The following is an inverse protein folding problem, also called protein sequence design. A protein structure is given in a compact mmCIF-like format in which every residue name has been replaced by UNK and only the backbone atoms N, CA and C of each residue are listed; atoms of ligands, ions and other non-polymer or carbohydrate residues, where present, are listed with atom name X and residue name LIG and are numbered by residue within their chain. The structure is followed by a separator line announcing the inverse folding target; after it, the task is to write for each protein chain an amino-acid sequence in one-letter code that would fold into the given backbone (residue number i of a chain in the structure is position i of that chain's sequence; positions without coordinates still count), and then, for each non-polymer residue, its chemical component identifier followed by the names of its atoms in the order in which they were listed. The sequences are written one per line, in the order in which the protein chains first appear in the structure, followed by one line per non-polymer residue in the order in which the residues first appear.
data_IF_867870987884
#
_entry.id   IF_867870987884
#
_cell.length_a   1.000
_cell.length_b   1.000
_cell.length_c   1.000
_cell.angle_alpha   90.00
_cell.angle_beta   90.00
_cell.angle_gamma   90.00
#
_symmetry.space_group_name_H-M   'P 1'
#
loop_
_entity.id
_entity.type
_entity.pdbx_description
1 polymer ?
#
# COMPACT_ATOMS: atom_id res chain seq x y z
N UNK A 1 19.91 -68.40 10.68
CA UNK A 1 20.00 -66.95 11.84
C UNK A 1 21.48 -66.79 12.18
N UNK A 2 21.11 -65.71 11.53
CA UNK A 2 22.36 -64.27 11.51
C UNK A 2 22.16 -63.08 11.36
N UNK A 3 21.26 -62.80 9.37
CA UNK A 3 21.91 -62.19 8.22
C UNK A 3 20.72 -61.26 8.26
N UNK A 4 18.86 -61.79 8.89
CA UNK A 4 17.73 -61.71 8.90
C UNK A 4 17.52 -60.85 10.09
N UNK A 5 18.27 -60.08 10.47
CA UNK A 5 17.69 -59.31 11.81
C UNK A 5 18.10 -57.46 12.30
N UNK A 6 18.77 -57.13 10.88
CA UNK A 6 19.01 -55.54 10.77
C UNK A 6 18.41 -55.28 9.23
N UNK A 7 17.12 -55.23 9.33
CA UNK A 7 16.53 -54.55 8.02
C UNK A 7 14.81 -54.16 8.87
N UNK A 8 14.81 -54.08 9.86
CA UNK A 8 13.67 -53.49 9.97
C UNK A 8 13.84 -52.25 11.52
N UNK A 9 15.33 -51.77 11.59
CA UNK A 9 15.20 -50.42 12.82
C UNK A 9 15.77 -49.38 11.47
N UNK A 10 15.69 -49.27 9.77
CA UNK A 10 16.06 -47.93 9.69
C UNK A 10 14.37 -47.53 8.71
N UNK A 11 13.61 -47.16 9.67
CA UNK A 11 11.81 -46.95 8.98
C UNK A 11 11.19 -46.32 10.02
N UNK A 12 11.75 -45.34 11.00
CA UNK A 12 11.13 -44.79 12.22
C UNK A 12 11.57 -43.71 12.59
N UNK A 13 12.33 -42.58 11.67
CA UNK A 13 12.61 -41.26 12.19
C UNK A 13 12.68 -40.44 11.20
N UNK A 14 11.29 -39.95 10.05
CA UNK A 14 11.32 -38.70 9.29
C UNK A 14 9.51 -37.80 9.95
N UNK A 15 9.67 -37.83 10.97
CA UNK A 15 8.62 -36.83 11.50
C UNK A 15 9.39 -35.65 12.03
N UNK A 16 10.20 -34.94 10.45
CA UNK A 16 11.05 -33.86 10.87
C UNK A 16 9.69 -32.92 10.68
N UNK A 17 8.98 -32.57 11.96
CA UNK A 17 7.73 -31.54 12.46
C UNK A 17 8.07 -30.18 11.22
N UNK A 18 7.44 -30.13 10.48
CA UNK A 18 8.08 -28.10 10.09
C UNK A 18 7.55 -27.81 11.30
N UNK A 19 8.60 -27.19 12.17
CA UNK A 19 8.22 -26.05 12.86
C UNK A 19 8.04 -24.81 12.18
N UNK A 20 6.32 -25.02 12.11
CA UNK A 20 5.67 -23.80 11.21
C UNK A 20 6.62 -22.40 12.81
N UNK A 21 7.82 -21.68 11.70
CA UNK A 21 7.90 -20.60 11.60
C UNK A 21 6.85 -19.29 11.86
N UNK A 22 6.02 -19.85 13.23
CA UNK A 22 5.12 -18.67 13.42
C UNK A 22 5.76 -16.79 13.17
N UNK A 23 6.15 -16.83 11.89
CA UNK A 23 7.05 -15.32 12.05
C UNK A 23 5.58 -14.48 13.06
N UNK A 24 5.98 -13.79 14.41
CA UNK A 24 5.17 -13.22 14.82
C UNK A 24 4.51 -11.82 13.90
N UNK A 25 2.96 -11.55 14.32
CA UNK A 25 2.44 -10.80 13.48
C UNK A 25 3.09 -9.58 13.73
N UNK A 26 3.18 -8.62 12.47
CA UNK A 26 4.23 -7.77 11.57
C UNK A 26 3.59 -6.39 13.32
N UNK A 27 4.26 -5.83 13.39
CA UNK A 27 4.16 -4.56 15.04
C UNK A 27 4.00 -3.27 14.61
N UNK A 28 3.05 -2.80 15.12
CA UNK A 28 3.22 -1.33 14.90
C UNK A 28 4.10 -0.71 15.84
N UNK A 29 5.19 -0.45 14.84
CA UNK A 29 6.32 0.27 15.78
C UNK A 29 6.44 2.11 15.39
N UNK A 30 7.35 2.74 15.45
CA UNK A 30 7.39 4.53 15.20
C UNK A 30 7.95 4.35 13.46
N UNK A 31 7.68 3.20 12.81
CA UNK A 31 8.08 3.45 11.27
C UNK A 31 6.24 2.77 10.26
N UNK A 32 5.61 2.62 11.51
CA UNK A 32 4.62 1.77 10.72
C UNK A 32 2.98 2.78 11.24
N UNK A 33 2.72 3.28 10.67
CA UNK A 33 0.99 4.21 10.60
C UNK A 33 0.17 3.39 10.70
N UNK A 34 -0.08 2.45 10.20
CA UNK A 34 -0.89 1.41 10.11
C UNK A 34 -0.49 -0.25 9.44
N UNK A 35 -1.70 -1.02 9.50
CA UNK A 35 -1.10 -2.46 9.53
C UNK A 35 -2.98 -3.09 8.86
N UNK A 36 -2.51 -3.39 7.59
CA UNK A 36 -3.84 -3.88 6.84
C UNK A 36 -3.31 -5.17 6.38
N UNK A 37 -4.53 -6.09 7.44
CA UNK A 37 -4.31 -7.56 7.03
C UNK A 37 -2.64 -8.02 6.90
N UNK A 38 -1.83 -7.86 7.61
CA UNK A 38 -0.46 -7.84 8.17
C UNK A 38 0.07 -6.63 7.36
N UNK A 39 -0.20 -6.41 5.76
CA UNK A 39 0.84 -5.40 5.54
C UNK A 39 1.06 -3.84 5.94
N UNK A 40 2.07 -3.44 6.29
CA UNK A 40 2.61 -2.27 6.80
C UNK A 40 2.17 -0.78 5.65
N UNK A 41 1.85 -0.19 6.55
CA UNK A 41 1.69 1.48 6.06
C UNK A 41 2.66 1.94 6.55
N UNK A 42 3.22 2.56 6.09
CA UNK A 42 5.01 3.12 6.61
C UNK A 42 3.99 4.58 6.95
N UNK A 43 5.21 5.28 7.86
CA UNK A 43 4.71 6.59 7.86
C UNK A 43 5.64 7.52 7.12
N UNK A 44 6.55 7.55 6.50
CA UNK A 44 6.42 8.06 5.30
C UNK A 44 5.58 8.51 4.15
N UNK A 45 5.19 6.83 3.82
CA UNK A 45 3.29 7.13 2.89
C UNK A 45 2.63 7.39 3.52
N UNK A 46 2.40 7.33 5.10
CA UNK A 46 1.00 8.09 5.69
C UNK A 46 1.54 10.06 5.41
N UNK A 47 2.90 10.08 6.07
CA UNK A 47 2.97 11.68 5.97
C UNK A 47 2.98 12.06 4.68
N UNK A 48 3.72 11.89 3.79
CA UNK A 48 3.28 12.35 1.86
C UNK A 48 1.65 11.91 1.69
N UNK A 49 0.88 11.50 2.13
CA UNK A 49 -0.79 11.55 1.61
C UNK A 49 -1.10 12.71 2.51
N UNK A 50 -0.83 12.98 4.06
CA UNK A 50 -1.27 13.79 4.81
C UNK A 50 -0.70 14.88 4.04
N UNK A 51 0.40 15.60 3.67
CA UNK A 51 0.84 16.65 2.62
C UNK A 51 -0.17 16.72 1.78
N UNK A 52 0.02 15.87 1.07
CA UNK A 52 -0.60 16.27 -0.12
C UNK A 52 -2.48 16.36 0.23
N UNK A 53 -2.65 15.61 0.53
CA UNK A 53 -4.38 15.84 1.39
C UNK A 53 -4.69 17.58 1.82
N UNK A 54 -3.71 17.37 3.03
CA UNK A 54 -3.33 18.87 3.31
C UNK A 54 -3.89 20.02 2.15
N UNK A 55 -2.96 20.31 0.97
CA UNK A 55 -2.49 21.27 0.14
C UNK A 55 -4.15 20.90 -0.72
N UNK A 56 -4.32 19.96 -0.93
CA UNK A 56 -5.62 19.93 -1.68
C UNK A 56 -6.86 20.53 -0.49
N UNK A 57 -7.01 20.19 0.76
CA UNK A 57 -8.19 20.99 1.46
C UNK A 57 -7.79 22.44 1.68
N UNK A 58 -6.43 22.99 1.97
CA UNK A 58 -6.26 23.73 1.91
C UNK A 58 -6.54 24.93 0.26
N UNK A 59 -6.31 24.29 -0.23
CA UNK A 59 -7.06 25.22 -2.04
C UNK A 59 -8.09 25.11 -1.95
N UNK A 60 -9.35 24.57 -1.30
CA UNK A 60 -10.36 24.02 -1.07
C UNK A 60 -11.27 25.35 -0.04
N UNK A 61 -10.04 25.81 0.61
CA UNK A 61 -10.67 26.97 2.20
C UNK A 61 -10.48 26.48 3.26
N UNK A 62 -9.74 25.04 3.19
CA UNK A 62 -9.92 24.25 4.76
C UNK A 62 -8.55 25.31 5.42
N UNK A 63 -8.83 25.46 6.64
CA UNK A 63 -7.87 26.46 7.51
C UNK A 63 -7.21 25.45 8.64
N UNK A 64 -6.15 24.99 8.69
CA UNK A 64 -5.44 24.29 9.46
C UNK A 64 -4.86 24.76 11.32
N UNK A 65 -4.59 26.11 10.48
CA UNK A 65 -4.12 27.27 11.32
C UNK A 65 -5.58 27.76 12.46
N UNK A 66 -6.43 27.82 12.12
CA UNK A 66 -7.59 29.02 12.66
C UNK A 66 -8.31 28.16 13.66
N UNK A 67 -9.58 28.31 14.27
CA UNK A 67 -10.18 28.25 15.39
C UNK A 67 -10.57 26.39 15.38
N UNK A 68 -10.92 25.99 13.83
CA UNK A 68 -11.16 24.75 13.47
C UNK A 68 -10.19 23.46 13.69
N UNK A 69 -8.81 23.90 13.77
CA UNK A 69 -7.50 22.78 13.57
C UNK A 69 -8.37 21.78 14.04
N UNK A 70 -8.19 21.12 15.02
CA UNK A 70 -8.56 20.21 15.59
C UNK A 70 -9.64 19.22 14.97
N UNK A 71 -11.03 20.30 14.24
CA UNK A 71 -11.82 19.05 13.31
C UNK A 71 -11.14 19.03 12.07
N UNK A 72 -10.19 19.79 11.21
CA UNK A 72 -9.70 19.75 10.39
C UNK A 72 -8.40 18.40 10.16
N UNK A 73 -7.87 19.03 11.07
CA UNK A 73 -6.86 17.38 11.30
C UNK A 73 -7.35 16.04 12.04
N UNK A 74 -9.04 15.90 12.36
CA UNK A 74 -9.72 14.93 12.46
C UNK A 74 -10.17 14.41 11.03
N UNK A 75 -10.87 15.06 10.31
CA UNK A 75 -10.89 14.87 9.02
C UNK A 75 -9.97 14.69 7.57
N UNK A 76 -8.84 15.44 7.97
CA UNK A 76 -7.44 14.83 6.99
C UNK A 76 -7.52 13.72 7.53
N UNK A 77 -7.25 12.96 9.04
CA UNK A 77 -6.46 12.02 9.37
C UNK A 77 -7.43 10.86 8.88
N UNK A 78 -9.11 10.78 9.21
CA UNK A 78 -9.61 9.91 8.68
C UNK A 78 -9.96 9.58 7.23
N UNK A 79 -9.75 10.54 6.53
CA UNK A 79 -9.27 10.71 4.88
C UNK A 79 -8.29 10.13 4.21
N UNK A 80 -7.43 10.53 4.65
CA UNK A 80 -5.39 10.11 5.00
C UNK A 80 -5.77 8.25 5.19
N UNK A 81 -5.90 7.90 6.56
CA UNK A 81 -6.58 6.54 6.75
C UNK A 81 -6.89 5.35 5.56
N UNK A 82 -8.21 6.18 5.85
CA UNK A 82 -9.14 5.37 4.41
C UNK A 82 -8.54 5.39 3.15
N UNK A 83 -8.08 6.45 2.56
CA UNK A 83 -7.66 6.76 1.09
C UNK A 83 -6.39 5.32 1.07
N UNK A 84 -5.17 4.90 2.35
CA UNK A 84 -4.39 4.62 2.53
C UNK A 84 -4.37 2.88 2.88
N UNK A 85 -5.97 2.80 3.62
CA UNK A 85 -6.55 1.46 3.55
C UNK A 85 -7.12 0.78 2.35
N UNK A 86 -8.00 1.80 1.59
CA UNK A 86 -8.66 1.14 0.50
C UNK A 86 -7.39 0.96 -0.75
N UNK A 87 -6.22 2.27 -0.80
CA UNK A 87 -5.34 1.45 -1.79
C UNK A 87 -4.49 0.41 -1.29
N UNK A 88 -4.07 0.08 -0.10
CA UNK A 88 -3.79 -1.38 0.11
C UNK A 88 -4.33 -2.39 -0.36
N UNK A 89 -5.98 -2.35 0.23
CA UNK A 89 -6.92 -3.61 0.28
C UNK A 89 -7.66 -3.87 -1.64
N UNK A 90 -6.57 -2.84 -2.20
CA UNK A 90 -7.15 -2.79 -3.72
C UNK A 90 -5.83 -4.00 -4.32
N UNK A 91 -4.67 -3.31 -3.54
CA UNK A 91 -3.43 -4.01 -4.24
C UNK A 91 -3.26 -5.19 -3.34
N UNK A 92 -3.64 -5.67 -2.55
CA UNK A 92 -4.04 -7.23 -1.67
C UNK A 92 -4.98 -8.28 -2.75
N UNK A 93 -6.02 -7.54 -3.33
CA UNK A 93 -6.90 -8.25 -3.80
C UNK A 93 -6.23 -8.42 -5.22
N UNK A 94 -5.54 -7.54 -5.90
CA UNK A 94 -5.27 -7.78 -7.12
C UNK A 94 -3.60 -8.76 -7.07
N UNK A 95 -3.36 -8.44 -5.97
CA UNK A 95 -2.22 -9.78 -5.55
C UNK A 95 -3.22 -11.39 -5.86
N UNK A 96 -4.67 -11.29 -5.11
CA UNK A 96 -4.61 -12.75 -4.49
C UNK A 96 -5.36 -12.83 -6.09
N UNK A 97 -5.84 -12.25 -7.10
CA UNK A 97 -6.48 -12.73 -8.44
C UNK A 97 -5.25 -12.59 -9.34
N UNK A 98 -3.57 -12.34 -8.75
CA UNK A 98 -2.35 -12.48 -9.84
C UNK A 98 -3.09 -11.31 -11.26
N UNK A 99 -3.54 -9.93 -10.61
CA UNK A 99 -3.82 -8.90 -11.66
C UNK A 99 -3.18 -7.33 -11.66
N UNK A 100 -1.88 -8.10 -10.40
CA UNK A 100 -0.66 -6.51 -10.06
C UNK A 100 -0.12 -6.19 -12.02
N UNK A 101 -0.23 -5.28 -12.09
CA UNK A 101 0.25 -4.59 -13.53
C UNK A 101 2.24 -5.12 -13.14
N UNK A 102 2.27 -5.50 -14.06
CA UNK A 102 3.85 -5.88 -14.28
C UNK A 102 4.93 -4.34 -14.94
N UNK A 103 6.13 -5.02 -14.54
CA UNK A 103 7.41 -3.93 -14.22
C UNK A 103 7.18 -3.05 -15.77
N UNK A 104 7.25 -4.71 -16.71
CA UNK A 104 7.39 -4.00 -18.06
C UNK A 104 5.56 -3.16 -18.37
N UNK A 105 4.81 -3.16 -18.21
CA UNK A 105 3.58 -2.49 -18.70
C UNK A 105 3.43 -0.73 -17.46
N UNK A 106 4.39 -0.79 -16.52
CA UNK A 106 4.75 0.25 -15.96
C UNK A 106 5.83 1.30 -16.62
N UNK A 107 6.77 0.50 -17.27
CA UNK A 107 8.13 0.95 -17.70
C UNK A 107 7.23 1.76 -19.52
N UNK A 108 6.19 0.69 -19.95
CA UNK A 108 5.69 1.31 -21.00
C UNK A 108 4.80 2.64 -20.95
N UNK A 109 4.52 2.72 -20.34
CA UNK A 109 3.59 3.81 -19.77
C UNK A 109 4.51 4.93 -19.23
N UNK A 110 5.35 4.96 -18.23
CA UNK A 110 6.65 5.86 -18.03
C UNK A 110 7.74 6.19 -19.10
N UNK A 111 7.61 5.53 -20.28
CA UNK A 111 8.28 5.80 -21.32
C UNK A 111 7.43 6.60 -22.41
N UNK A 112 6.29 6.74 -22.49
CA UNK A 112 5.41 7.23 -23.47
C UNK A 112 5.30 8.60 -22.59
N UNK A 113 5.23 8.94 -21.20
CA UNK A 113 5.01 10.13 -20.48
C UNK A 113 6.65 10.96 -20.94
N UNK A 114 7.94 9.94 -20.83
CA UNK A 114 9.19 10.45 -21.45
C UNK A 114 9.26 11.53 -22.89
N UNK A 115 8.27 10.25 -23.83
CA UNK A 115 8.24 10.56 -25.10
C UNK A 115 7.48 11.73 -25.35
N UNK A 116 6.91 12.87 -24.26
CA UNK A 116 6.39 14.16 -24.46
C UNK A 116 7.23 14.90 -23.89
N UNK A 117 8.69 14.81 -23.67
CA UNK A 117 9.61 15.64 -23.18
C UNK A 117 11.14 15.75 -24.43
N UNK A 118 11.17 16.73 -24.29
CA UNK A 118 12.36 17.13 -25.62
C UNK A 118 13.75 16.33 -25.41
N UNK A 119 14.13 16.19 -24.36
CA UNK A 119 14.91 15.12 -23.69
C UNK A 119 14.76 14.41 -22.03
N UNK A 120 15.24 14.01 -21.50
CA UNK A 120 15.50 13.45 -20.54
C UNK A 120 15.70 14.70 -19.14
N UNK A 121 16.66 15.14 -19.50
CA UNK A 121 17.09 16.32 -18.62
C UNK A 121 15.86 17.12 -18.15
N UNK A 122 15.08 17.62 -19.40
CA UNK A 122 13.89 18.42 -19.11
C UNK A 122 12.79 17.89 -18.31
N UNK A 123 12.89 16.60 -18.61
CA UNK A 123 11.42 15.29 -18.27
C UNK A 123 12.11 15.44 -17.05
N UNK A 124 13.58 15.01 -16.14
CA UNK A 124 13.98 15.29 -15.02
C UNK A 124 13.64 16.49 -14.09
N UNK A 125 14.13 17.41 -14.67
CA UNK A 125 13.88 19.11 -14.39
C UNK A 125 12.29 19.58 -14.02
N UNK A 126 11.34 18.80 -15.14
CA UNK A 126 9.79 18.99 -14.38
C UNK A 126 9.87 18.36 -13.48
N UNK A 127 10.00 16.92 -13.43
CA UNK A 127 9.30 16.18 -12.14
C UNK A 127 9.96 16.95 -10.91
N UNK A 128 10.97 16.99 -10.95
CA UNK A 128 11.40 17.59 -9.70
C UNK A 128 11.02 19.05 -9.20
N UNK A 129 10.97 19.71 -9.95
CA UNK A 129 10.28 20.99 -9.60
C UNK A 129 9.14 20.79 -9.02
N UNK A 130 8.11 19.79 -9.53
CA UNK A 130 6.95 19.45 -9.07
C UNK A 130 6.81 18.68 -7.63
N UNK A 131 8.56 18.47 -6.72
CA UNK A 131 8.03 17.65 -5.78
C UNK A 131 8.24 15.88 -6.47
N UNK A 132 8.23 15.87 -7.18
CA UNK A 132 7.88 14.11 -7.84
C UNK A 132 8.99 13.81 -8.46
N UNK A 133 9.41 12.13 -7.75
CA UNK A 133 10.28 11.45 -8.63
C UNK A 133 9.82 10.07 -9.16
N UNK A 134 10.81 9.97 -10.06
CA UNK A 134 10.87 8.69 -10.89
C UNK A 134 9.72 7.37 -10.40
N UNK A 135 10.35 7.26 -9.40
CA UNK A 135 10.24 5.78 -7.80
C UNK A 135 8.40 5.96 -8.12
N UNK A 136 8.50 7.44 -7.62
CA UNK A 136 6.70 8.11 -7.15
C UNK A 136 5.80 7.90 -7.94
N UNK A 137 6.58 7.89 -9.49
CA UNK A 137 5.35 7.71 -10.96
C UNK A 137 5.63 6.36 -11.05
N UNK A 138 6.49 5.39 -10.65
CA UNK A 138 6.29 4.17 -11.05
C UNK A 138 4.91 3.63 -10.01
N UNK A 139 5.60 3.76 -8.65
CA UNK A 139 4.38 3.48 -7.58
C UNK A 139 2.61 3.76 -8.24
N UNK A 140 2.71 5.02 -8.64
CA UNK A 140 1.84 5.32 -9.11
C UNK A 140 0.80 5.05 -10.42
N UNK A 141 1.79 4.74 -10.96
CA UNK A 141 1.46 3.96 -12.72
C UNK A 141 1.39 2.37 -12.31
N UNK A 142 1.58 1.64 -11.33
CA UNK A 142 1.50 0.47 -10.99
C UNK A 142 0.21 0.30 -9.94
N UNK A 143 -0.08 1.56 -9.17
CA UNK A 143 -1.65 1.13 -8.45
C UNK A 143 -2.36 1.62 -9.65
N UNK A 144 -2.52 2.56 -11.00
CA UNK A 144 -3.45 2.84 -12.05
C UNK A 144 -3.53 1.98 -12.54
N UNK A 145 -2.64 1.31 -13.24
CA UNK A 145 -2.69 -0.12 -14.40
C UNK A 145 -3.64 -1.14 -13.34
N UNK A 146 -3.47 -1.71 -12.39
CA UNK A 146 -3.91 -2.54 -11.63
C UNK A 146 -5.01 -2.12 -11.19
N UNK A 147 -5.46 -1.06 -11.06
CA UNK A 147 -7.27 -0.63 -10.79
C UNK A 147 -7.33 -0.66 -11.97
N UNK A 148 -6.83 -0.29 -13.32
CA UNK A 148 -7.45 -0.45 -14.67
C UNK A 148 -7.97 -2.13 -14.40
N UNK A 149 -7.02 -2.66 -14.57
CA UNK A 149 -7.27 -4.68 -14.31
C UNK A 149 -8.23 -5.04 -14.04
N UNK A 150 -8.49 -4.65 -12.62
CA UNK A 150 -9.68 -5.04 -11.53
C UNK A 150 -10.43 -4.36 -11.80
N UNK A 151 -11.02 -3.13 -12.44
CA UNK A 151 -12.10 -2.36 -13.44
C UNK A 151 -12.62 -3.33 -14.23
N UNK A 152 -11.54 -3.57 -15.27
CA UNK A 152 -11.71 -4.39 -16.80
C UNK A 152 -12.12 -5.74 -16.12
N UNK A 153 -11.80 -6.50 -14.96
CA UNK A 153 -12.12 -7.96 -14.58
C UNK A 153 -13.52 -7.90 -13.71
N UNK A 154 -13.97 -7.05 -13.09
CA UNK A 154 -15.26 -6.83 -12.08
C UNK A 154 -16.48 -6.58 -12.92
N UNK A 155 -15.91 -5.99 -14.21
CA UNK A 155 -16.99 -4.89 -14.73
C UNK A 155 -17.23 -4.24 -14.93
N UNK A 156 -16.59 -3.27 -14.35
CA UNK A 156 -16.84 -1.36 -13.92
C UNK A 156 -16.30 -1.02 -12.74
N UNK A 157 -16.59 0.71 -12.64
CA UNK A 157 -15.95 1.18 -11.40
C UNK A 157 -16.75 1.03 -9.78
N UNK A 158 -17.90 0.53 -10.44
CA UNK A 158 -19.26 -0.13 -9.68
C UNK A 158 -18.52 -0.88 -8.43
N UNK A 159 -18.73 -1.63 -9.89
CA UNK A 159 -18.13 -3.43 -9.11
C UNK A 159 -17.00 -3.27 -8.37
N UNK A 160 -15.77 -2.46 -8.77
CA UNK A 160 -14.95 -2.72 -7.90
C UNK A 160 -15.00 -2.19 -6.50
N UNK A 161 -15.84 -0.96 -6.71
CA UNK A 161 -16.49 -0.10 -5.11
C UNK A 161 -16.95 -1.18 -4.73
N UNK A 162 -17.92 -1.75 -4.86
CA UNK A 162 -18.80 -3.02 -3.92
C UNK A 162 -18.24 -3.85 -3.25
N UNK A 163 -17.20 -4.49 -4.37
CA UNK A 163 -15.91 -5.82 -3.88
C UNK A 163 -15.30 -5.21 -2.82
N UNK A 164 -14.51 -3.94 -3.28
CA UNK A 164 -13.69 -3.42 -2.04
C UNK A 164 -14.29 -2.97 -0.80
N UNK A 165 -15.75 -2.26 -0.74
CA UNK A 165 -16.30 -2.39 0.73
C UNK A 165 -16.21 -3.42 1.18
N UNK A 166 -16.98 -5.00 0.19
CA UNK A 166 -16.92 -6.10 1.07
C UNK A 166 -15.67 -6.45 1.53
N UNK A 167 -13.88 -6.37 1.42
CA UNK A 167 -13.93 -6.36 1.30
C UNK A 167 -12.88 -6.16 2.60
N UNK A 168 -12.83 -4.99 2.92
CA UNK A 168 -12.39 -3.82 3.97
C UNK A 168 -13.16 -4.10 5.12
N UNK A 169 -14.67 -4.70 5.33
CA UNK A 169 -15.75 -4.71 6.23
C UNK A 169 -14.89 -6.31 6.88
N UNK A 170 -14.48 -7.20 6.34
CA UNK A 170 -13.62 -8.32 6.49
C UNK A 170 -12.09 -8.11 6.83
N UNK A 171 -11.65 -6.76 6.21
CA UNK A 171 -10.06 -6.84 6.84
C UNK A 171 -9.40 -6.61 8.09
N UNK A 172 -8.34 -6.94 8.58
CA UNK A 172 -8.13 -6.60 10.00
C UNK A 172 -7.42 -5.50 10.03
N UNK A 173 -7.60 -4.10 10.31
CA UNK A 173 -6.98 -3.10 10.50
C UNK A 173 -6.72 -2.69 11.79
N UNK A 174 -5.36 -2.23 11.71
CA UNK A 174 -4.71 -1.97 12.86
C UNK A 174 -4.01 -0.28 13.00
N UNK A 175 -4.75 0.82 13.71
CA UNK A 175 -3.92 2.37 13.31
C UNK A 175 -2.81 2.24 14.44
N UNK A 176 -1.75 2.71 13.75
CA UNK A 176 -0.87 3.32 15.46
C UNK A 176 -1.21 4.58 15.46
N UNK A 177 -2.59 5.27 16.14
CA UNK A 177 -3.10 6.71 16.76
C UNK A 177 -2.02 7.34 17.11
N UNK A 178 -1.12 6.74 18.44
CA UNK A 178 -0.01 7.86 18.81
C UNK A 178 1.10 7.84 18.00
N UNK A 179 1.47 7.33 16.66
CA UNK A 179 2.10 7.69 15.98
C UNK A 179 1.83 8.84 14.76
N UNK A 180 0.55 8.38 14.80
CA UNK A 180 -0.52 9.17 13.33
C UNK A 180 -1.08 10.64 14.07
N UNK A 181 -1.43 10.86 15.27
CA UNK A 181 -1.17 11.95 16.29
C UNK A 181 -0.56 12.91 16.10
N UNK A 182 0.59 12.23 16.04
CA UNK A 182 2.12 12.86 16.74
C UNK A 182 2.36 13.73 15.26
N UNK A 183 2.34 12.33 13.83
CA UNK A 183 2.53 13.53 12.67
C UNK A 183 1.36 14.54 12.25
N UNK A 184 0.49 14.30 13.03
CA UNK A 184 -0.87 15.26 12.59
C UNK A 184 -0.54 16.82 13.50
N UNK A 185 0.12 16.78 14.42
CA UNK A 185 0.26 17.40 15.30
C UNK A 185 1.59 18.74 14.59
N UNK A 186 2.29 18.28 14.19
CA UNK A 186 3.44 18.44 13.75
C UNK A 186 3.46 19.45 12.02
N UNK A 187 1.86 19.38 11.47
CA UNK A 187 1.72 20.13 10.42
C UNK A 187 1.08 21.14 10.71
#
# INVERSE_FOLDING_TARGET
MRKLLLLVIVLLVIITGCARQTTPPPQLDNKTAAIVNGEKISTVDFERRVEKKKFVLTAQGTDFNGPSREHALTMLREEVIADLVRETLLMQEATRLKLIATDAEVEAVIKEIRANFPDEATFQATIQARGLTVEAMHKYNRLQLTRQKLVQYWGGEDKLQERLAEVEKKAKIRINDQVVERILQEI
#
